data_IF_622646711459
#
_entry.id   IF_622646711459
#
_cell.length_a   1.000
_cell.length_b   1.000
_cell.length_c   1.000
_cell.angle_alpha   90.00
_cell.angle_beta   90.00
_cell.angle_gamma   90.00
#
_symmetry.space_group_name_H-M   'P 1'
#
loop_
_entity.id
_entity.type
_entity.pdbx_description
1 polymer ?
#
# COMPACT_ATOMS: atom_id res chain seq x y z
N UNK A 1 2.05 -37.15 53.72
CA UNK A 1 1.78 -35.70 53.18
C UNK A 1 3.07 -34.88 52.64
N UNK A 2 3.68 -35.47 51.88
CA UNK A 2 4.78 -34.84 51.21
C UNK A 2 4.44 -34.57 49.17
N UNK A 3 3.92 -34.94 49.04
CA UNK A 3 2.98 -34.81 47.07
C UNK A 3 2.44 -33.75 47.00
N UNK A 4 2.21 -32.68 47.72
CA UNK A 4 0.87 -31.67 47.44
C UNK A 4 1.60 -30.34 47.20
N UNK A 5 3.04 -30.13 47.29
CA UNK A 5 3.79 -29.09 46.76
C UNK A 5 4.07 -28.83 45.39
N UNK A 6 4.47 -29.77 44.87
CA UNK A 6 4.75 -30.10 43.28
C UNK A 6 3.57 -29.26 42.02
N UNK A 7 2.72 -29.27 42.74
CA UNK A 7 1.60 -29.25 41.70
C UNK A 7 1.16 -27.64 41.18
N UNK A 8 1.97 -26.57 42.29
CA UNK A 8 1.60 -25.08 41.91
C UNK A 8 2.43 -24.61 41.44
N UNK A 9 3.82 -24.70 41.03
CA UNK A 9 4.68 -24.18 40.05
C UNK A 9 4.48 -24.05 38.53
N UNK A 10 4.06 -24.69 37.94
CA UNK A 10 3.38 -25.24 36.74
C UNK A 10 2.36 -24.22 35.78
N UNK A 11 1.66 -23.46 35.65
CA UNK A 11 0.97 -22.43 35.34
C UNK A 11 1.77 -21.06 35.42
N UNK A 12 2.65 -21.43 35.51
CA UNK A 12 3.40 -19.60 35.08
C UNK A 12 3.13 -19.71 33.34
N UNK A 13 2.57 -18.71 33.19
CA UNK A 13 2.35 -18.24 32.29
C UNK A 13 3.17 -17.33 31.11
N UNK A 14 2.82 -18.36 29.63
CA UNK A 14 3.19 -18.20 28.23
C UNK A 14 1.59 -17.08 28.29
N UNK A 15 2.89 -15.06 28.76
CA UNK A 15 1.56 -14.62 28.17
C UNK A 15 2.63 -14.20 27.38
N UNK A 16 1.95 -14.63 25.96
CA UNK A 16 2.43 -14.44 24.74
C UNK A 16 1.75 -12.78 24.76
N UNK A 17 2.52 -11.85 24.71
CA UNK A 17 1.93 -10.52 24.47
C UNK A 17 2.67 -10.30 22.40
N UNK A 18 1.17 -10.67 22.26
CA UNK A 18 1.03 -10.32 21.37
C UNK A 18 1.25 -8.75 20.66
N UNK A 19 2.23 -8.47 20.34
CA UNK A 19 3.04 -6.62 20.12
C UNK A 19 2.26 -6.23 18.79
N UNK A 20 0.75 -6.27 19.15
CA UNK A 20 0.12 -5.65 17.78
C UNK A 20 1.02 -4.39 17.64
N UNK A 21 1.69 -4.35 16.47
CA UNK A 21 2.50 -2.91 15.83
C UNK A 21 1.20 -1.84 15.38
N UNK A 22 0.50 -1.09 16.74
CA UNK A 22 -0.62 -0.24 16.38
C UNK A 22 -0.45 0.45 15.60
N UNK A 23 -1.22 0.82 14.33
CA UNK A 23 -0.63 2.13 14.15
C UNK A 23 -1.37 3.58 14.87
N UNK A 24 -0.20 4.50 15.10
CA UNK A 24 -0.84 5.70 14.98
C UNK A 24 -1.32 6.53 14.68
N UNK A 25 -2.18 7.77 15.60
CA UNK A 25 -2.83 9.22 14.67
C UNK A 25 -3.65 8.71 13.99
N UNK A 26 -4.69 7.69 14.12
CA UNK A 26 -5.04 6.51 12.79
C UNK A 26 -6.28 7.31 12.29
N UNK A 27 -6.43 7.26 11.10
CA UNK A 27 -7.23 7.70 10.00
C UNK A 27 -7.64 6.63 9.15
N UNK A 28 -9.19 5.95 9.06
CA UNK A 28 -10.12 5.13 8.40
C UNK A 28 -10.47 5.66 7.27
N UNK A 29 -10.44 5.31 6.14
CA UNK A 29 -11.03 5.68 4.85
C UNK A 29 -11.46 4.29 4.50
N UNK A 30 -12.45 4.81 3.56
CA UNK A 30 -12.90 3.51 2.67
C UNK A 30 -12.91 3.96 1.27
N UNK A 31 -12.71 3.11 0.17
CA UNK A 31 -12.49 3.70 -1.16
C UNK A 31 -12.68 2.34 -2.15
N UNK A 32 -12.99 2.78 -3.66
CA UNK A 32 -12.80 1.63 -4.36
C UNK A 32 -11.84 1.65 -4.93
N UNK A 33 -11.51 -0.11 -5.13
CA UNK A 33 -10.06 -0.52 -5.92
C UNK A 33 -10.62 -1.50 -6.59
N UNK A 34 -10.29 -1.57 -7.90
CA UNK A 34 -10.78 -2.66 -8.78
C UNK A 34 -9.92 -3.59 -9.07
N UNK A 35 -10.39 -4.94 -9.17
CA UNK A 35 -9.97 -6.09 -9.03
C UNK A 35 -10.99 -7.49 -8.51
N UNK A 36 -10.57 -8.38 -9.25
CA UNK A 36 -11.81 -9.46 -9.24
C UNK A 36 -11.48 -10.42 -8.32
N UNK A 37 -10.50 -11.14 -7.81
CA UNK A 37 -9.90 -12.32 -7.43
C UNK A 37 -8.90 -12.33 -5.76
N UNK A 38 -9.17 -13.08 -4.57
CA UNK A 38 -8.18 -13.51 -4.10
C UNK A 38 -6.81 -12.90 -4.19
N UNK A 39 -6.30 -13.47 -6.11
CA UNK A 39 -4.80 -12.85 -6.11
C UNK A 39 -4.50 -11.38 -6.07
N UNK A 40 -5.85 -11.11 -6.61
CA UNK A 40 -5.58 -9.13 -6.35
C UNK A 40 -5.82 -8.78 -5.29
N UNK A 41 -6.56 -9.33 -4.07
CA UNK A 41 -6.49 -9.06 -2.52
C UNK A 41 -5.30 -9.57 -2.22
N UNK A 42 -4.63 -9.64 -2.31
CA UNK A 42 -2.84 -9.99 -1.93
C UNK A 42 -2.11 -9.30 -2.22
N UNK A 43 -2.16 -8.53 -3.43
CA UNK A 43 -1.34 -7.99 -3.81
C UNK A 43 -2.12 -7.02 -3.98
N UNK A 44 -2.76 -6.27 -3.63
CA UNK A 44 -3.51 -4.67 -3.25
C UNK A 44 -2.79 -4.49 -1.88
N UNK A 45 -3.26 -5.66 -0.87
CA UNK A 45 -3.06 -5.57 0.33
C UNK A 45 -1.32 -5.09 0.67
N UNK A 46 -0.70 -6.26 0.24
CA UNK A 46 0.91 -6.28 0.02
C UNK A 46 1.33 -4.98 -0.43
N UNK A 47 0.84 -3.73 -1.25
CA UNK A 47 1.27 -3.00 -2.00
C UNK A 47 0.64 -2.17 -1.06
N UNK A 48 -0.24 -2.17 -0.82
CA UNK A 48 -0.84 -1.11 0.82
C UNK A 48 -0.03 -0.86 1.86
N UNK A 49 -0.17 -1.99 2.52
CA UNK A 49 0.79 -2.32 3.83
C UNK A 49 1.92 -1.52 3.99
N UNK A 50 1.91 -1.03 5.15
CA UNK A 50 3.34 -0.49 5.88
C UNK A 50 3.05 -0.98 7.29
N UNK A 51 4.31 -1.45 7.67
CA UNK A 51 4.36 -1.66 9.60
C UNK A 51 3.95 -0.24 9.90
N UNK A 52 3.06 -0.07 10.64
CA UNK A 52 3.07 0.80 11.83
C UNK A 52 2.52 1.90 11.48
N UNK A 53 2.20 2.13 10.15
CA UNK A 53 2.12 3.18 9.35
C UNK A 53 0.93 3.06 8.11
N UNK A 54 0.35 1.95 7.61
CA UNK A 54 -0.64 1.72 6.81
C UNK A 54 -0.80 0.21 7.23
N UNK A 55 -2.49 0.30 6.97
CA UNK A 55 -3.42 -1.11 6.71
C UNK A 55 -4.23 -1.51 6.09
N UNK A 56 -4.54 -1.69 4.43
CA UNK A 56 -5.39 -2.17 3.94
C UNK A 56 -6.21 -3.09 4.12
N UNK A 57 -7.44 -3.14 4.08
CA UNK A 57 -7.95 -4.55 4.00
C UNK A 57 -9.02 -4.14 2.49
N UNK A 58 -8.85 -5.16 1.70
CA UNK A 58 -9.56 -5.41 0.64
C UNK A 58 -10.55 -5.96 0.45
N UNK A 59 -11.83 -5.77 0.07
CA UNK A 59 -13.03 -6.56 -0.41
C UNK A 59 -12.86 -7.10 -1.65
N UNK A 60 -12.97 -8.28 -2.48
CA UNK A 60 -13.20 -8.73 -3.60
C UNK A 60 -14.40 -8.80 -4.02
N UNK A 61 -15.92 -8.70 -3.17
CA UNK A 61 -16.85 -8.76 -3.32
C UNK A 61 -17.20 -7.45 -3.95
N UNK A 62 -16.76 -6.60 -2.68
CA UNK A 62 -17.17 -5.24 -3.05
C UNK A 62 -16.58 -4.60 -3.55
N UNK A 63 -15.65 -4.76 -3.75
CA UNK A 63 -14.33 -3.94 -4.50
C UNK A 63 -14.27 -2.99 -4.09
N UNK A 64 -14.05 -2.92 -2.69
CA UNK A 64 -13.74 -1.39 -1.39
C UNK A 64 -12.64 -2.05 -0.56
N UNK A 65 -11.63 -1.04 -0.37
CA UNK A 65 -10.88 -1.01 0.57
C UNK A 65 -11.09 -0.03 1.88
N UNK A 66 -10.71 -1.00 3.14
CA UNK A 66 -10.76 0.01 4.56
C UNK A 66 -9.38 -0.19 4.64
N UNK A 67 -9.03 1.25 4.58
CA UNK A 67 -7.22 1.93 4.63
C UNK A 67 -7.46 2.56 5.89
N UNK A 68 -6.84 1.87 6.88
CA UNK A 68 -6.47 2.99 7.75
C UNK A 68 -5.02 3.22 7.97
N UNK A 69 -4.33 4.44 8.35
CA UNK A 69 -3.17 4.52 8.01
C UNK A 69 -3.11 6.03 9.58
N UNK A 70 -1.67 5.85 9.70
CA UNK A 70 -0.93 6.85 10.40
C UNK A 70 -1.05 8.32 9.94
N UNK A 71 -1.97 9.05 9.92
CA UNK A 71 -2.19 10.44 9.00
C UNK A 71 -1.06 11.49 9.36
N UNK A 72 0.08 11.32 10.43
CA UNK A 72 1.16 12.17 10.58
C UNK A 72 2.17 11.93 9.74
N UNK A 73 2.15 10.53 9.05
CA UNK A 73 3.38 9.95 8.17
C UNK A 73 2.96 9.42 6.51
N UNK A 74 1.54 9.37 6.68
CA UNK A 74 1.21 9.27 5.29
C UNK A 74 -0.34 9.98 5.38
N UNK A 75 -0.86 9.46 3.84
CA UNK A 75 -2.03 9.72 3.33
C UNK A 75 -2.78 8.39 2.25
N UNK A 76 -3.83 8.56 2.41
CA UNK A 76 -4.57 7.59 1.39
C UNK A 76 -4.51 7.79 -0.26
N UNK A 77 -3.68 8.81 -0.79
CA UNK A 77 -3.49 8.88 -1.89
C UNK A 77 -1.88 8.79 -2.37
N UNK A 78 -1.18 8.74 -1.46
CA UNK A 78 0.39 8.07 -1.35
C UNK A 78 -0.25 6.39 -1.39
N UNK A 79 -0.84 5.90 -0.66
CA UNK A 79 -1.07 4.57 -0.53
C UNK A 79 -1.73 4.13 -1.71
N UNK A 80 -2.63 4.61 -2.36
CA UNK A 80 -3.35 4.45 -3.24
C UNK A 80 -2.31 4.33 -4.54
N UNK A 81 -1.45 5.20 -5.22
CA UNK A 81 -0.60 5.40 -5.82
C UNK A 81 0.50 3.94 -6.02
N UNK A 82 0.72 3.65 -4.52
CA UNK A 82 1.75 2.27 -4.55
C UNK A 82 0.58 0.93 -4.92
N UNK A 83 -0.48 1.19 -4.82
CA UNK A 83 -1.29 0.25 -5.06
C UNK A 83 -1.57 0.25 -6.56
N UNK A 84 -1.89 1.25 -7.08
CA UNK A 84 -1.37 1.70 -8.82
C UNK A 84 -0.28 1.23 -9.87
N UNK A 85 0.81 1.39 -8.92
CA UNK A 85 1.66 1.10 -9.54
C UNK A 85 1.64 -0.27 -9.33
N UNK A 86 1.50 -1.15 -8.88
CA UNK A 86 1.47 -2.56 -8.90
C UNK A 86 0.31 -3.27 -10.35
N UNK A 87 -0.71 -2.42 -10.48
CA UNK A 87 -1.67 -2.77 -11.53
C UNK A 87 -2.86 -2.27 -11.26
N UNK A 88 -3.56 -1.97 -9.98
CA UNK A 88 -4.83 -1.96 -9.94
C UNK A 88 -5.23 -0.20 -9.90
N UNK A 89 -6.41 -0.24 -10.18
CA UNK A 89 -6.61 1.11 -10.77
C UNK A 89 -7.82 1.09 -8.73
N UNK A 90 -7.94 2.26 -8.72
CA UNK A 90 -8.95 3.00 -8.03
C UNK A 90 -10.06 4.15 -8.21
N UNK A 91 -10.59 4.54 -7.74
CA UNK A 91 -11.83 5.74 -8.03
C UNK A 91 -10.89 7.20 -7.77
N UNK A 92 -9.61 6.83 -7.43
CA UNK A 92 -8.45 8.32 -7.51
C UNK A 92 -7.54 7.88 -8.59
N UNK A 93 -6.87 7.42 -8.86
CA UNK A 93 -5.69 6.85 -9.32
C UNK A 93 -5.72 5.65 -10.30
N UNK A 94 -5.26 5.93 -11.48
CA UNK A 94 -4.97 4.72 -12.49
C UNK A 94 -3.85 3.87 -12.53
N UNK A 95 -3.90 2.72 -12.49
CA UNK A 95 -2.54 1.63 -12.90
C UNK A 95 -1.47 2.46 -14.41
N UNK A 96 -0.17 2.55 -14.29
CA UNK A 96 0.22 2.69 -15.40
C UNK A 96 0.12 1.45 -16.76
N UNK A 97 -0.49 1.65 -17.67
CA UNK A 97 -1.04 0.72 -18.96
C UNK A 97 -0.28 -0.38 -18.94
N UNK A 98 1.11 -0.36 -19.15
CA UNK A 98 1.77 -1.33 -19.11
C UNK A 98 2.09 -2.46 -17.85
N UNK A 99 1.91 -1.62 -16.56
CA UNK A 99 1.90 -2.49 -15.61
C UNK A 99 0.40 -2.99 -15.38
N UNK A 100 -0.97 -2.79 -15.70
CA UNK A 100 -1.90 -3.63 -15.87
C UNK A 100 -2.14 -4.53 -16.15
N UNK A 101 -1.34 -4.55 -17.86
CA UNK A 101 -1.38 -5.51 -19.40
C UNK A 101 -0.60 -6.57 -18.34
N UNK A 102 0.68 -6.71 -17.65
CA UNK A 102 1.60 -7.73 -17.24
C UNK A 102 0.79 -8.27 -16.12
N UNK A 103 -0.90 -8.25 -15.83
CA UNK A 103 -1.58 -8.54 -14.84
C UNK A 103 -1.31 -10.41 -14.98
N UNK A 104 -1.97 -11.21 -14.26
CA UNK A 104 -2.04 -12.31 -14.58
C UNK A 104 -3.55 -12.03 -14.94
N UNK A 105 -3.98 -13.34 -15.76
CA UNK A 105 -5.69 -13.06 -16.86
C UNK A 105 -6.56 -13.24 -15.58
N UNK A 106 -6.42 -13.79 -15.05
CA UNK A 106 -7.72 -14.01 -13.33
C UNK A 106 -7.17 -12.49 -12.94
N UNK A 107 -6.26 -11.22 -12.51
CA UNK A 107 -6.57 -9.99 -12.26
C UNK A 107 -6.74 -8.93 -13.26
N UNK A 108 -7.30 -9.35 -14.49
CA UNK A 108 -7.38 -8.02 -15.75
C UNK A 108 -8.63 -8.08 -15.80
N UNK A 109 -9.27 -6.65 -14.72
CA UNK A 109 -10.50 -6.63 -14.38
C UNK A 109 -11.19 -5.54 -15.37
N UNK A 110 -11.97 -5.45 -15.52
CA UNK A 110 -12.74 -4.22 -16.32
C UNK A 110 -12.22 -2.79 -16.40
N UNK A 111 -11.15 -1.93 -16.74
CA UNK A 111 -10.67 -0.98 -16.20
C UNK A 111 -12.03 0.11 -16.93
N UNK A 112 -12.17 1.19 -16.33
CA UNK A 112 -13.25 2.33 -15.84
C UNK A 112 -12.41 3.59 -16.63
N UNK A 113 -12.90 3.82 -17.76
CA UNK A 113 -12.73 5.33 -18.03
C UNK A 113 -12.67 7.28 -17.87
N UNK A 114 -12.65 6.72 -16.23
CA UNK A 114 -12.45 7.95 -15.72
C UNK A 114 -11.28 9.01 -16.08
N UNK A 115 -11.41 10.11 -16.30
CA UNK A 115 -10.41 11.06 -16.15
C UNK A 115 -9.63 11.08 -14.33
N UNK A 116 -9.18 10.22 -13.85
CA UNK A 116 -8.38 10.16 -12.83
C UNK A 116 -6.58 10.18 -12.93
N UNK A 117 -5.88 10.41 -11.81
CA UNK A 117 -4.54 11.05 -11.87
C UNK A 117 -3.83 9.27 -12.25
N UNK A 118 -2.88 9.60 -13.62
CA UNK A 118 -2.09 8.22 -13.63
C UNK A 118 -1.71 8.37 -12.48
N UNK A 119 -0.64 7.11 -12.02
CA UNK A 119 0.40 6.90 -10.95
C UNK A 119 1.21 6.71 -12.14
N UNK A 120 2.48 7.64 -11.33
CA UNK A 120 3.91 7.67 -12.31
C UNK A 120 5.03 7.19 -10.97
N UNK A 121 5.96 6.56 -11.28
CA UNK A 121 6.99 6.03 -10.86
C UNK A 121 7.52 7.47 -10.18
N UNK A 122 7.75 8.17 -8.94
CA UNK A 122 9.10 9.07 -8.89
C UNK A 122 10.51 8.63 -9.18
N UNK A 123 10.75 9.22 -10.51
CA UNK A 123 12.31 9.27 -10.91
C UNK A 123 13.16 10.25 -9.99
N UNK A 124 13.40 9.97 -9.24
CA UNK A 124 14.44 11.14 -8.59
C UNK A 124 15.46 11.29 -9.82
N UNK A 125 15.32 12.43 -10.78
CA UNK A 125 16.12 13.07 -11.39
C UNK A 125 17.22 13.73 -10.78
N UNK A 126 18.53 13.43 -10.04
CA UNK A 126 19.41 14.08 -10.21
C UNK A 126 19.74 15.15 -11.28
N UNK A 127 19.22 16.57 -11.11
CA UNK A 127 19.33 17.97 -12.65
C UNK A 127 20.89 17.91 -12.09
N UNK A 128 22.51 17.55 -12.52
CA UNK A 128 23.20 18.04 -13.09
C UNK A 128 23.25 19.30 -14.12
N UNK A 129 22.91 19.92 -13.81
CA UNK A 129 22.95 21.53 -14.01
C UNK A 129 24.41 21.83 -14.41
N UNK A 130 24.65 21.65 -15.90
CA UNK A 130 26.18 21.89 -16.56
C UNK A 130 25.60 23.15 -17.39
N UNK A 131 26.39 24.10 -16.61
CA UNK A 131 26.62 25.44 -17.00
C UNK A 131 27.50 25.04 -18.53
N UNK A 132 26.82 25.42 -19.60
CA UNK A 132 27.54 25.82 -20.65
C UNK A 132 27.52 27.82 -20.76
N UNK A 133 28.59 28.68 -20.84
CA UNK A 133 28.82 29.72 -21.27
C UNK A 133 28.67 29.38 -22.25
N UNK A 134 28.20 30.57 -22.93
CA UNK A 134 28.34 31.32 -24.54
C UNK A 134 28.75 32.51 -24.74
N UNK A 135 29.73 31.91 -25.04
CA UNK A 135 31.01 33.66 -25.34
C UNK A 135 30.90 34.24 -26.76
N UNK A 136 29.87 35.56 -27.06
CA UNK A 136 29.56 35.87 -28.21
C UNK A 136 31.39 36.59 -28.39
N UNK A 137 31.40 36.31 -29.93
CA UNK A 137 32.20 37.10 -30.25
C UNK A 137 31.98 37.72 -31.66
N UNK A 138 32.00 38.76 -31.72
CA UNK A 138 31.60 39.36 -32.93
C UNK A 138 32.76 40.03 -34.29
N UNK A 139 32.66 39.59 -35.05
CA UNK A 139 33.39 40.45 -36.15
C UNK A 139 33.35 40.05 -37.65
#
# INVERSE_FOLDING_TARGET
MKSLKCLMTALSMLSFIASNAQIKNTKTETVKIYGNCGMCETTIEKAGNVKKTAHVDWNKDTKTASITYDSTKTNQDEILKRIALVGYDSDKFLAPDDVYAKLPECCLYERVNKPVAKAEPKTETHDHSSHTASTEMQE
#
